data_IF_066574747879
#
_entry.id   IF_066574747879
#
_cell.length_a   1.000
_cell.length_b   1.000
_cell.length_c   1.000
_cell.angle_alpha   90.00
_cell.angle_beta   90.00
_cell.angle_gamma   90.00
#
_symmetry.space_group_name_H-M   'P 1'
#
loop_
_entity.id
_entity.type
_entity.pdbx_description
1 polymer ?
#
# COMPACT_ATOMS: atom_id res chain seq x y z
N UNK A 1 -7.13 18.79 -7.83
CA UNK A 1 -6.52 17.86 -6.94
C UNK A 1 -5.55 16.92 -7.73
N UNK A 2 -4.38 16.96 -7.13
CA UNK A 2 -3.18 15.66 -8.28
C UNK A 2 -3.72 13.89 -7.82
N UNK A 3 -3.41 13.54 -8.74
CA UNK A 3 -4.08 12.11 -9.17
C UNK A 3 -3.39 11.51 -9.89
N UNK A 4 -3.27 9.95 -9.21
CA UNK A 4 -2.43 9.05 -10.21
C UNK A 4 -2.95 8.33 -11.06
N UNK A 5 -3.13 7.54 -11.92
CA UNK A 5 -3.40 6.46 -12.44
C UNK A 5 -2.57 5.36 -12.50
N UNK A 6 -2.62 4.60 -11.04
CA UNK A 6 -1.91 3.33 -11.04
C UNK A 6 -2.17 1.94 -11.43
N UNK A 7 -3.63 1.62 -12.85
CA UNK A 7 -3.46 -0.16 -13.47
C UNK A 7 -3.92 -0.81 -11.92
N UNK A 8 -3.02 -1.16 -11.14
CA UNK A 8 -3.51 -2.04 -9.91
C UNK A 8 -3.46 -2.06 -8.84
N UNK A 9 -3.76 -2.90 -7.55
CA UNK A 9 -3.12 -2.18 -6.80
C UNK A 9 -2.02 -2.43 -5.89
N UNK A 10 -1.18 -3.65 -6.61
CA UNK A 10 0.30 -3.82 -6.59
C UNK A 10 1.04 -2.81 -6.57
N UNK A 11 0.57 -1.45 -7.95
CA UNK A 11 1.34 -0.51 -8.36
C UNK A 11 0.73 0.86 -7.08
N UNK A 12 -0.43 0.39 -7.27
CA UNK A 12 -0.95 1.60 -6.25
C UNK A 12 -1.12 2.42 -4.97
N UNK A 13 -0.48 0.78 -3.87
CA UNK A 13 0.02 0.58 -2.69
C UNK A 13 1.33 1.54 -1.93
N UNK A 14 2.46 1.08 -3.01
CA UNK A 14 3.16 1.96 -2.84
C UNK A 14 3.32 3.11 -3.40
N UNK A 15 2.83 3.47 -4.41
CA UNK A 15 2.72 4.85 -4.79
C UNK A 15 1.70 5.96 -3.79
N UNK A 16 1.32 5.21 -3.35
CA UNK A 16 0.11 6.11 -2.08
C UNK A 16 0.80 5.71 -0.97
N UNK A 17 1.67 5.38 -0.77
CA UNK A 17 2.60 5.14 0.48
C UNK A 17 3.43 6.57 -0.02
N UNK A 18 4.42 6.30 -0.53
CA UNK A 18 5.49 7.35 -1.12
C UNK A 18 4.70 8.64 -1.26
N UNK A 19 3.81 9.12 -1.63
CA UNK A 19 2.81 10.34 -1.70
C UNK A 19 2.33 10.76 0.01
N UNK A 20 2.16 9.61 0.34
CA UNK A 20 1.98 10.13 1.80
C UNK A 20 3.13 10.43 2.60
N UNK A 21 4.48 9.83 2.39
CA UNK A 21 5.56 10.63 3.09
C UNK A 21 5.97 11.52 2.69
N UNK A 22 5.90 11.85 1.45
CA UNK A 22 5.96 13.73 0.96
C UNK A 22 5.05 14.45 1.15
N UNK A 23 4.37 14.24 1.85
CA UNK A 23 3.20 15.12 2.22
C UNK A 23 2.65 15.03 3.49
N UNK A 24 3.44 13.95 4.49
CA UNK A 24 3.15 14.05 5.90
C UNK A 24 1.79 13.95 6.43
N UNK A 25 1.56 13.07 4.83
CA UNK A 25 0.08 12.34 5.62
C UNK A 25 0.02 11.48 6.22
N UNK A 26 -1.24 11.18 7.50
CA UNK A 26 -0.81 10.48 8.40
C UNK A 26 -1.34 8.35 8.02
N UNK A 27 -2.47 8.78 7.00
CA UNK A 27 -3.09 7.95 6.70
C UNK A 27 -3.47 7.79 5.54
N UNK A 28 -3.32 6.23 4.82
CA UNK A 28 -3.45 5.70 3.14
C UNK A 28 -5.10 5.33 3.26
N UNK A 29 -6.15 5.52 2.82
CA UNK A 29 -7.29 5.03 2.68
C UNK A 29 -7.38 4.28 1.38
N UNK A 30 -7.55 3.30 1.15
CA UNK A 30 -8.34 2.46 -0.03
C UNK A 30 -10.06 2.88 0.28
N UNK A 31 -10.17 3.54 -0.65
CA UNK A 31 -12.13 3.74 -0.80
C UNK A 31 -12.33 3.42 -2.43
N UNK A 32 -12.53 2.31 -2.25
CA UNK A 32 -13.54 2.27 -3.55
C UNK A 32 -14.67 2.82 -4.01
N UNK A 33 -14.87 3.28 -4.99
CA UNK A 33 -16.35 3.66 -5.32
C UNK A 33 -17.28 2.82 -6.06
N UNK A 34 -18.10 2.15 -5.15
CA UNK A 34 -19.61 1.16 -5.51
C UNK A 34 -18.73 -0.03 -6.17
N UNK A 35 -20.00 -1.37 -5.56
CA UNK A 35 -19.27 -2.28 -5.53
C UNK A 35 -18.58 -3.31 -6.79
N UNK A 36 -19.16 -2.02 -8.05
CA UNK A 36 -19.37 -3.18 -9.63
C UNK A 36 -18.69 -2.43 -10.53
N UNK A 37 -16.94 -2.72 -10.86
CA UNK A 37 -16.53 -2.85 -12.33
C UNK A 37 -15.29 -2.95 -12.15
N UNK A 38 -15.33 -4.77 -12.29
CA UNK A 38 -14.93 -5.49 -13.45
C UNK A 38 -12.87 -6.03 -12.93
N UNK A 39 -12.43 -6.10 -11.30
CA UNK A 39 -11.38 -7.41 -11.58
C UNK A 39 -11.37 -7.85 -10.61
N UNK A 40 -12.43 -8.32 -9.71
CA UNK A 40 -12.34 -9.13 -8.35
C UNK A 40 -13.32 -9.35 -7.87
N UNK A 41 -13.44 -10.81 -7.90
CA UNK A 41 -15.05 -11.46 -7.23
C UNK A 41 -15.37 -11.19 -5.88
N UNK A 42 -15.10 -10.02 -5.10
CA UNK A 42 -15.44 -10.05 -3.80
C UNK A 42 -14.64 -8.58 -3.07
N UNK A 43 -15.65 -7.49 -2.63
CA UNK A 43 -14.66 -6.81 -1.46
C UNK A 43 -13.69 -7.50 -0.81
N UNK A 44 -14.04 -8.23 -0.49
CA UNK A 44 -13.32 -8.77 0.72
C UNK A 44 -11.94 -9.67 -0.03
N UNK A 45 -11.85 -10.02 -1.25
CA UNK A 45 -10.56 -10.27 -1.59
C UNK A 45 -9.55 -9.08 -2.48
N UNK A 46 -10.67 -7.81 -2.90
CA UNK A 46 -9.46 -6.68 -2.52
C UNK A 46 -9.02 -6.43 -1.23
N UNK A 47 -9.61 -6.26 0.09
CA UNK A 47 -9.58 -5.72 1.37
C UNK A 47 -7.93 -6.69 1.66
N UNK A 48 -8.23 -7.95 1.14
CA UNK A 48 -7.06 -8.96 1.74
C UNK A 48 -5.92 -8.25 0.67
N UNK A 49 -5.90 -8.47 -0.67
CA UNK A 49 -4.76 -8.11 -1.51
C UNK A 49 -4.27 -7.16 -0.72
N UNK A 50 -4.76 -6.01 -0.13
CA UNK A 50 -4.38 -4.59 -0.29
C UNK A 50 -3.80 -4.59 1.39
N UNK A 51 -4.02 -5.49 2.22
CA UNK A 51 -3.83 -5.78 3.50
C UNK A 51 -2.13 -6.45 3.38
N UNK A 52 -2.44 -7.44 2.22
CA UNK A 52 -0.84 -8.35 1.89
C UNK A 52 -0.23 -7.58 1.71
N UNK A 53 -0.35 -6.70 0.38
CA UNK A 53 0.38 -5.89 0.31
C UNK A 53 1.42 -4.58 1.09
N UNK A 54 0.26 -4.06 2.60
CA UNK A 54 0.82 -3.34 3.68
C UNK A 54 1.49 -3.84 4.20
N UNK A 55 1.65 -5.31 4.63
CA UNK A 55 2.46 -6.36 5.51
C UNK A 55 3.71 -6.30 4.73
N UNK A 56 3.40 -6.77 3.74
CA UNK A 56 4.77 -7.18 2.64
C UNK A 56 5.67 -5.75 2.33
N UNK A 57 5.57 -4.79 2.64
CA UNK A 57 5.69 -2.97 2.84
C UNK A 57 6.41 -2.86 3.95
N UNK A 58 5.51 -3.43 4.79
CA UNK A 58 6.21 -3.08 6.35
C UNK A 58 7.22 -3.70 6.86
N UNK A 59 7.06 -5.57 6.20
CA UNK A 59 7.92 -6.47 6.60
C UNK A 59 9.51 -5.99 5.46
N UNK A 60 9.67 -5.53 4.76
CA UNK A 60 10.48 -5.24 3.71
C UNK A 60 11.15 -3.86 5.32
N UNK A 61 10.48 -3.39 5.41
CA UNK A 61 11.31 -2.01 6.65
C UNK A 61 11.86 -2.68 7.55
N UNK A 62 11.65 -4.02 8.34
CA UNK A 62 12.18 -4.73 9.32
C UNK A 62 13.71 -5.14 9.09
N UNK A 63 14.12 -5.21 7.64
CA UNK A 63 15.21 -5.60 7.29
C UNK A 63 16.84 -5.00 7.47
N UNK A 64 16.67 -3.50 7.61
CA UNK A 64 17.85 -2.78 7.93
C UNK A 64 18.12 -2.24 9.21
N UNK A 65 17.81 -2.99 9.94
CA UNK A 65 18.50 -3.03 11.57
C UNK A 65 20.18 -4.02 11.60
N UNK A 66 20.51 -3.64 11.02
CA UNK A 66 22.62 -4.45 10.91
C UNK A 66 22.59 -3.52 12.34
N UNK A 67 22.59 -4.84 13.51
CA UNK A 67 23.18 -4.41 14.59
C UNK A 67 24.88 -4.90 14.38
N UNK A 68 25.68 -3.86 14.11
CA UNK A 68 27.19 -3.52 13.56
C UNK A 68 27.53 -4.48 15.06
N UNK A 69 28.26 -5.43 14.97
CA UNK A 69 29.43 -5.65 15.74
C UNK A 69 30.33 -4.88 16.62
N UNK A 70 30.35 -4.58 17.30
CA UNK A 70 31.00 -4.01 18.19
C UNK A 70 31.18 -4.47 19.79
N UNK A 71 32.94 -5.70 19.62
CA UNK A 71 33.17 -6.08 21.16
C UNK A 71 34.80 -6.62 19.74
#
# INVERSE_FOLDING_TARGET
>A
VPHTLSGTLDQAVPAALDAARRTGAPVVLLSPACASFDQFSSFEQRGRHFAALVEGIANTQDGNHEYGDHG
#
